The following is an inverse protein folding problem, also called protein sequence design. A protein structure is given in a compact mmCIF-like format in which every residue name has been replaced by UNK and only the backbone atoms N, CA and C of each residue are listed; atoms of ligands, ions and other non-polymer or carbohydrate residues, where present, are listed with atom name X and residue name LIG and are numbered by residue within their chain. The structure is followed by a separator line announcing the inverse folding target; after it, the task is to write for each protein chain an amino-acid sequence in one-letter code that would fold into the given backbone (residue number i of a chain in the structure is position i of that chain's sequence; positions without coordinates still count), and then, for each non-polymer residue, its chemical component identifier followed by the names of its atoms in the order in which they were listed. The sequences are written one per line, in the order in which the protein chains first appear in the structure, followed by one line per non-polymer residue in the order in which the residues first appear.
data_IF_865369594585
#
_entry.id   IF_865369594585
#
_cell.length_a   1.000
_cell.length_b   1.000
_cell.length_c   1.000
_cell.angle_alpha   90.00
_cell.angle_beta   90.00
_cell.angle_gamma   90.00
#
_symmetry.space_group_name_H-M   'P 1'
#
loop_
_entity.id
_entity.type
_entity.pdbx_description
1 polymer ?
#
# COMPACT_ATOMS: atom_id res chain seq x y z
N UNK A 1 54.51 -8.51 -31.12
CA UNK A 1 53.72 -7.54 -30.95
C UNK A 1 52.10 -7.80 -30.80
N UNK A 2 52.14 -9.27 -30.45
CA UNK A 2 50.57 -10.11 -30.31
C UNK A 2 50.53 -10.11 -28.99
N UNK A 3 50.35 -9.68 -27.76
CA UNK A 3 50.58 -9.84 -26.39
C UNK A 3 49.80 -8.92 -26.09
N UNK A 4 50.29 -7.83 -26.78
CA UNK A 4 50.02 -6.27 -26.49
C UNK A 4 48.14 -6.13 -26.83
N UNK A 5 48.18 -7.01 -27.49
CA UNK A 5 46.63 -6.90 -28.75
C UNK A 5 45.61 -7.70 -27.01
N UNK A 6 46.10 -8.77 -26.51
CA UNK A 6 45.21 -9.96 -26.20
C UNK A 6 44.99 -8.70 -24.64
N UNK A 7 45.74 -8.58 -24.43
CA UNK A 7 45.48 -7.54 -22.32
C UNK A 7 44.53 -6.52 -22.85
N UNK A 8 44.84 -5.56 -24.00
CA UNK A 8 43.76 -4.32 -24.19
C UNK A 8 42.09 -4.75 -24.34
N UNK A 9 42.38 -6.35 -24.90
CA UNK A 9 40.59 -6.50 -25.26
C UNK A 9 39.75 -7.05 -23.82
N UNK A 10 40.84 -7.91 -23.14
CA UNK A 10 40.64 -8.39 -21.60
C UNK A 10 39.21 -7.34 -20.52
N UNK A 11 40.55 -6.56 -20.82
CA UNK A 11 40.43 -4.91 -19.77
C UNK A 11 38.63 -4.79 -20.60
N UNK A 12 38.95 -4.37 -21.40
CA UNK A 12 37.34 -3.61 -22.11
C UNK A 12 36.42 -5.25 -21.99
N UNK A 13 36.39 -5.96 -21.65
CA UNK A 13 35.27 -6.67 -21.62
C UNK A 13 35.05 -6.96 -20.46
N UNK A 14 36.12 -6.46 -19.27
CA UNK A 14 35.99 -6.81 -17.87
C UNK A 14 34.92 -5.46 -17.71
N UNK A 15 35.32 -4.59 -18.09
CA UNK A 15 34.94 -2.93 -17.78
C UNK A 15 33.13 -2.79 -18.06
N UNK A 16 33.20 -3.66 -19.45
CA UNK A 16 31.56 -3.66 -19.93
C UNK A 16 30.45 -4.32 -19.09
N UNK A 17 31.50 -5.73 -18.54
CA UNK A 17 30.57 -6.73 -17.06
C UNK A 17 30.29 -5.45 -16.03
N UNK A 18 31.10 -5.18 -15.39
CA UNK A 18 30.40 -4.11 -14.32
C UNK A 18 29.61 -3.08 -14.71
N UNK A 19 29.29 -2.43 -15.98
CA UNK A 19 28.82 -1.02 -16.38
C UNK A 19 26.90 -2.22 -16.24
N UNK A 20 27.17 -3.04 -16.64
CA UNK A 20 25.72 -4.06 -16.43
C UNK A 20 25.24 -4.51 -15.22
N UNK A 21 25.83 -4.13 -14.30
CA UNK A 21 25.65 -4.25 -12.91
C UNK A 21 25.10 -3.44 -12.01
N UNK A 22 25.26 -2.15 -12.95
CA UNK A 22 24.92 -0.52 -11.88
C UNK A 22 23.86 -0.60 -12.23
N UNK A 23 22.76 -1.75 -12.27
CA UNK A 23 21.15 -1.87 -12.25
C UNK A 23 20.53 -1.58 -11.00
N UNK A 24 20.03 -0.52 -10.73
CA UNK A 24 19.59 -0.35 -9.23
C UNK A 24 20.27 -0.66 -8.25
N UNK A 25 20.70 0.07 -7.32
CA UNK A 25 20.54 0.04 -5.99
C UNK A 25 19.22 0.00 -5.36
N UNK A 26 18.03 -0.62 -5.37
CA UNK A 26 17.43 -0.77 -4.98
C UNK A 26 17.72 -1.26 -3.68
N UNK A 27 17.54 -0.47 -2.69
CA UNK A 27 17.98 -0.83 -1.59
C UNK A 27 16.89 -1.96 -0.48
N UNK A 28 16.20 -3.11 -0.98
CA UNK A 28 15.20 -3.59 -0.88
C UNK A 28 16.01 -4.37 0.78
N UNK A 29 15.85 -3.20 2.00
CA UNK A 29 15.77 -3.73 3.32
C UNK A 29 15.06 -4.91 3.37
N UNK A 30 15.39 -6.30 2.93
CA UNK A 30 14.82 -7.39 3.90
C UNK A 30 15.28 -7.69 5.01
N UNK A 31 15.30 -6.75 5.51
CA UNK A 31 15.92 -6.88 6.98
C UNK A 31 13.91 -7.08 7.49
N UNK A 32 14.42 -8.17 8.59
CA UNK A 32 13.13 -8.69 9.49
C UNK A 32 12.85 -7.58 10.12
N UNK A 33 11.04 -7.46 9.73
CA UNK A 33 10.23 -6.32 10.36
C UNK A 33 9.69 -6.83 11.86
N UNK A 34 9.83 -6.16 13.05
CA UNK A 34 9.78 -6.76 13.85
C UNK A 34 8.39 -5.81 14.32
N UNK A 35 7.80 -6.02 14.23
CA UNK A 35 5.75 -5.44 14.82
C UNK A 35 5.85 -5.68 16.29
N UNK A 36 5.93 -4.48 17.25
CA UNK A 36 5.49 -4.28 17.85
C UNK A 36 4.76 -3.45 18.89
N UNK A 37 3.44 -4.56 18.94
CA UNK A 37 2.61 -3.82 19.39
C UNK A 37 1.83 -3.48 21.00
N UNK A 38 2.03 -2.15 21.01
CA UNK A 38 1.65 -2.21 22.29
C UNK A 38 0.23 -1.47 23.21
N UNK A 39 -0.01 -1.53 24.20
CA UNK A 39 -1.36 -0.89 24.50
C UNK A 39 -2.43 -2.01 23.78
N UNK A 40 -2.19 -2.74 23.04
CA UNK A 40 -3.25 -3.68 21.92
C UNK A 40 -4.35 -4.68 23.17
N UNK A 41 -5.67 -4.39 22.86
CA UNK A 41 -6.62 -5.60 23.27
C UNK A 41 -6.51 -6.09 22.55
N UNK A 42 -6.26 -7.60 22.20
CA UNK A 42 -6.24 -7.88 21.01
C UNK A 42 -7.96 -8.86 21.08
N UNK A 43 -8.44 -8.91 22.18
CA UNK A 43 -9.71 -9.63 21.79
C UNK A 43 -10.85 -8.35 22.39
N UNK A 44 -10.45 -7.04 21.99
CA UNK A 44 -11.78 -6.23 22.45
C UNK A 44 -12.57 -6.08 20.30
N UNK A 45 -13.99 -5.86 21.20
CA UNK A 45 -14.95 -6.07 20.01
C UNK A 45 -14.83 -4.37 19.30
N UNK A 46 -14.78 -3.85 19.13
CA UNK A 46 -14.27 -2.40 18.60
C UNK A 46 -13.75 -2.29 17.60
N UNK A 47 -14.40 -2.27 16.53
CA UNK A 47 -14.27 -2.23 15.14
C UNK A 47 -12.91 -0.88 14.75
N UNK A 48 -12.09 -1.16 14.09
CA UNK A 48 -11.51 0.41 13.19
C UNK A 48 -11.75 0.05 11.70
N UNK A 49 -11.25 0.93 11.48
CA UNK A 49 -11.40 2.00 9.90
C UNK A 49 -10.30 2.12 9.28
N UNK A 50 -9.91 1.09 8.15
CA UNK A 50 -8.21 1.83 7.78
C UNK A 50 -7.93 2.34 6.51
N UNK A 51 -7.28 3.28 5.92
CA UNK A 51 -7.37 3.50 4.87
C UNK A 51 -5.98 3.08 3.99
N UNK A 52 -6.03 2.42 3.08
CA UNK A 52 -4.84 1.85 2.18
C UNK A 52 -3.85 2.58 1.57
N UNK A 53 -2.81 3.18 2.49
CA UNK A 53 -1.92 4.34 2.07
C UNK A 53 -2.98 5.27 1.70
N UNK A 54 -2.07 5.68 0.30
CA UNK A 54 -3.01 6.99 -0.81
C UNK A 54 -4.01 6.51 -1.20
N UNK A 55 -4.52 5.03 -1.75
CA UNK A 55 -5.76 5.29 -2.42
C UNK A 55 -7.04 5.51 -1.34
N UNK A 56 -8.18 5.44 -2.25
CA UNK A 56 -9.38 5.77 -1.77
C UNK A 56 -10.02 4.12 -1.38
N UNK A 57 -9.13 2.92 -0.69
CA UNK A 57 -9.62 2.18 -0.45
C UNK A 57 -9.41 1.73 1.07
N UNK A 58 -10.40 1.29 2.04
CA UNK A 58 -10.63 1.08 3.43
C UNK A 58 -10.82 -0.25 3.18
N UNK A 59 -10.27 -0.63 4.71
CA UNK A 59 -10.45 -1.82 5.01
C UNK A 59 -10.86 -1.79 6.29
N UNK A 60 -12.05 -2.42 6.90
CA UNK A 60 -13.11 -2.52 7.98
C UNK A 60 -12.27 -3.68 8.99
N UNK A 61 -11.61 -3.79 10.46
CA UNK A 61 -10.87 -4.23 11.16
C UNK A 61 -11.47 -4.45 12.59
N UNK A 62 -11.61 -5.94 13.19
CA UNK A 62 -11.94 -5.96 14.06
C UNK A 62 -12.27 -5.19 15.26
N UNK A 63 -10.62 -4.43 15.41
CA UNK A 63 -10.37 -3.84 16.21
C UNK A 63 -9.21 -3.22 15.50
N UNK A 64 -8.65 -2.30 16.03
CA UNK A 64 -7.38 -1.52 15.84
C UNK A 64 -6.42 -1.86 16.23
N UNK A 65 -6.18 -3.22 16.90
CA UNK A 65 -4.61 -4.11 17.01
C UNK A 65 -4.64 -4.60 15.30
N UNK A 66 -5.38 -5.47 15.32
CA UNK A 66 -5.46 -5.93 13.88
C UNK A 66 -5.29 -4.74 12.00
N UNK A 67 -5.59 -3.52 12.80
CA UNK A 67 -5.21 -2.33 11.67
C UNK A 67 -3.68 -2.09 12.47
N UNK A 68 -3.39 -1.91 12.86
CA UNK A 68 -1.54 -1.61 13.27
C UNK A 68 -0.75 -3.52 12.90
N UNK A 69 -1.22 -4.21 13.07
CA UNK A 69 -1.04 -5.57 12.97
C UNK A 69 -0.52 -5.68 11.61
N UNK A 70 -1.70 -5.44 10.51
CA UNK A 70 -1.33 -5.76 8.92
C UNK A 70 -0.58 -4.34 8.73
N UNK A 71 -0.95 -3.39 9.27
CA UNK A 71 0.32 -2.31 8.56
C UNK A 71 1.52 -2.36 8.81
N UNK A 72 1.84 -2.88 9.74
CA UNK A 72 3.17 -3.08 10.17
C UNK A 72 3.70 -4.68 9.10
N UNK A 73 3.06 -5.74 8.97
CA UNK A 73 3.35 -6.82 8.48
C UNK A 73 2.80 -6.82 6.89
N UNK A 74 2.18 -5.57 6.40
CA UNK A 74 2.13 -5.39 5.03
C UNK A 74 2.77 -4.32 4.51
N UNK A 75 3.81 -4.28 2.88
CA UNK A 75 4.42 -3.49 2.50
C UNK A 75 3.95 -2.38 2.56
N UNK A 76 2.28 -1.67 2.75
CA UNK A 76 1.46 -1.29 2.62
C UNK A 76 0.94 -0.34 3.87
N UNK A 77 1.09 0.43 4.50
CA UNK A 77 0.33 1.14 5.84
C UNK A 77 -0.99 1.36 5.56
N UNK A 78 -1.48 0.96 6.81
CA UNK A 78 -3.10 1.32 6.96
C UNK A 78 -3.31 2.70 7.56
N UNK A 79 -3.66 3.97 7.29
CA UNK A 79 -3.73 4.98 8.28
C UNK A 79 -5.58 4.81 8.99
N UNK A 80 -5.98 5.27 10.03
CA UNK A 80 -6.88 4.98 10.88
C UNK A 80 -7.45 5.99 10.50
N UNK A 81 -9.07 6.08 9.99
CA UNK A 81 -9.90 6.87 9.93
C UNK A 81 -11.30 6.59 10.46
N UNK A 82 -11.92 7.29 10.57
CA UNK A 82 -13.53 7.40 10.93
C UNK A 82 -14.43 6.01 10.54
N UNK A 83 -14.58 4.99 11.48
CA UNK A 83 -15.30 4.30 11.16
C UNK A 83 -16.64 4.46 9.93
N UNK A 84 -17.27 5.54 9.95
CA UNK A 84 -18.03 5.86 8.73
C UNK A 84 -17.47 5.70 6.99
N UNK A 85 -16.55 5.78 7.38
CA UNK A 85 -15.42 5.55 5.59
C UNK A 85 -15.32 3.83 5.32
N UNK A 86 -15.80 3.42 6.57
CA UNK A 86 -16.23 2.52 6.03
C UNK A 86 -17.36 1.60 6.07
N UNK A 87 -18.42 2.52 5.88
CA UNK A 87 -19.69 2.07 6.21
C UNK A 87 -19.94 1.20 4.55
N UNK A 88 -20.84 0.71 5.26
CA UNK A 88 -21.08 -1.17 4.12
C UNK A 88 -20.05 -2.09 3.89
N UNK A 89 -18.90 -1.66 4.53
CA UNK A 89 -17.50 -2.62 4.16
C UNK A 89 -17.93 -3.64 5.54
N UNK A 90 -17.63 -4.55 5.07
CA UNK A 90 -17.40 -6.46 5.78
C UNK A 90 -16.42 -6.18 6.73
N UNK A 91 -16.13 -7.13 7.73
CA UNK A 91 -15.20 -6.76 8.72
C UNK A 91 -13.87 -7.67 7.51
N UNK A 92 -13.03 -7.31 7.91
CA UNK A 92 -11.45 -8.03 7.35
C UNK A 92 -11.63 -7.60 5.59
N UNK A 93 -12.52 -6.97 5.08
CA UNK A 93 -12.75 -7.06 3.89
C UNK A 93 -12.52 -5.36 3.23
N UNK A 94 -11.61 -5.60 1.86
CA UNK A 94 -11.27 -3.94 1.37
C UNK A 94 -12.49 -3.44 0.45
N UNK A 95 -12.84 -1.97 0.61
CA UNK A 95 -13.86 -1.52 -0.05
C UNK A 95 -13.21 -0.50 -0.87
N UNK A 96 -14.37 0.47 -1.20
CA UNK A 96 -13.93 2.14 -1.36
C UNK A 96 -14.54 2.70 -0.39
N UNK A 97 -13.36 3.88 -0.38
CA UNK A 97 -13.57 4.32 1.12
C UNK A 97 -15.15 5.28 0.95
N UNK A 98 -16.17 4.96 2.31
CA UNK A 98 -17.32 6.19 2.17
C UNK A 98 -16.47 7.46 2.23
N UNK A 99 -17.80 8.35 1.50
CA UNK A 99 -17.30 9.51 1.68
C UNK A 99 -17.38 10.01 2.85
N UNK A 100 -16.70 10.76 3.69
CA UNK A 100 -16.50 11.46 4.92
C UNK A 100 -18.33 12.61 4.44
N UNK A 101 -19.12 12.40 4.97
CA UNK A 101 -20.18 13.44 5.18
C UNK A 101 -19.54 14.16 6.24
N UNK A 102 -18.15 15.21 6.06
CA UNK A 102 -18.12 16.36 6.57
C UNK A 102 -18.88 17.38 6.51
N UNK A 103 -19.82 17.13 7.65
CA UNK A 103 -20.50 18.47 7.63
C UNK A 103 -20.32 19.84 7.04
N UNK A 104 -20.46 20.39 6.23
CA UNK A 104 -20.10 21.67 5.58
C UNK A 104 -21.27 21.97 4.35
N UNK A 105 -22.02 22.82 5.47
CA UNK A 105 -22.56 23.72 4.90
C UNK A 105 -22.77 23.77 3.49
N UNK A 106 -24.00 23.89 3.24
CA UNK A 106 -24.78 24.50 1.81
C UNK A 106 -24.13 25.47 0.93
N UNK A 107 -23.69 25.19 0.00
CA UNK A 107 -23.48 25.96 -1.34
C UNK A 107 -23.50 24.95 -2.57
N UNK A 108 -24.26 25.24 -3.87
CA UNK A 108 -24.52 25.23 -4.55
C UNK A 108 -23.79 24.75 -5.81
N UNK A 109 -23.40 23.94 -6.74
CA UNK A 109 -23.31 23.60 -8.02
C UNK A 109 -23.30 22.29 -8.40
N UNK A 110 -23.80 22.16 -9.58
CA UNK A 110 -23.74 21.26 -10.52
C UNK A 110 -22.84 20.05 -10.74
N UNK A 111 -24.16 18.56 -10.85
CA UNK A 111 -24.20 17.92 -11.49
C UNK A 111 -22.64 17.10 -12.16
N UNK A 112 -22.46 15.50 -12.13
CA UNK A 112 -22.27 14.27 -12.98
C UNK A 112 -22.65 13.06 -12.74
N UNK A 113 -23.88 12.54 -13.19
CA UNK A 113 -24.95 11.31 -13.15
C UNK A 113 -23.24 10.15 -13.19
N UNK A 114 -23.20 9.67 -12.01
CA UNK A 114 -22.18 8.29 -11.89
C UNK A 114 -23.13 7.08 -12.02
N UNK A 115 -23.43 6.55 -13.51
CA UNK A 115 -24.21 5.69 -13.79
C UNK A 115 -23.26 4.02 -13.64
N UNK A 116 -24.04 3.13 -12.71
CA UNK A 116 -23.16 2.02 -12.60
C UNK A 116 -23.10 0.99 -13.45
N UNK A 117 -21.76 0.13 -13.60
CA UNK A 117 -21.14 -0.49 -14.78
C UNK A 117 -22.33 -1.72 -14.15
N UNK A 118 -23.24 -2.31 -14.59
CA UNK A 118 -23.57 -3.77 -14.16
C UNK A 118 -22.93 -4.70 -15.28
N UNK A 119 -22.13 -5.52 -14.41
CA UNK A 119 -21.70 -6.87 -15.29
C UNK A 119 -22.41 -7.67 -15.30
N UNK A 120 -23.08 -8.11 -16.17
CA UNK A 120 -23.53 -9.37 -16.28
C UNK A 120 -22.83 -10.34 -16.69
N UNK A 121 -22.42 -11.82 -16.34
CA UNK A 121 -22.27 -13.14 -16.34
C UNK A 121 -23.33 -13.67 -16.71
N UNK A 122 -23.32 -14.36 -17.54
CA UNK A 122 -24.43 -15.17 -18.23
C UNK A 122 -23.92 -16.76 -17.62
#
# INVERSE_FOLDING_TARGET
MKAALAISTLLAILALACAFLTGSTGNSNTGAKVCVLRNCSWNSTTNACGRYGSSNLCTRFKNSCVLRYQSCVSSTTYTSVSLSRCSGISLNSRGICGSSSSSSSSSSSSTSNVVPIIIRRG
#
